data_IF_148804757686
#
_entry.id   IF_148804757686
#
_cell.length_a   1.000
_cell.length_b   1.000
_cell.length_c   1.000
_cell.angle_alpha   90.00
_cell.angle_beta   90.00
_cell.angle_gamma   90.00
#
_symmetry.space_group_name_H-M   'P 1'
#
loop_
_entity.id
_entity.type
_entity.pdbx_description
1 polymer ?
#
# COMPACT_ATOMS: atom_id res chain seq x y z
N UNK A 1 6.92 16.84 21.97
CA UNK A 1 6.72 15.57 22.87
C UNK A 1 7.93 14.79 22.44
N UNK A 2 8.36 13.62 23.94
CA UNK A 2 9.54 13.17 24.22
C UNK A 2 9.10 11.60 24.21
N UNK A 3 9.27 10.26 23.54
CA UNK A 3 9.37 9.24 23.39
C UNK A 3 10.50 8.22 24.39
N UNK A 4 10.07 7.65 25.29
CA UNK A 4 11.15 7.32 26.08
C UNK A 4 10.94 5.93 26.55
N UNK A 5 12.14 5.40 26.28
CA UNK A 5 12.15 3.92 27.21
C UNK A 5 11.79 2.86 25.90
N UNK A 6 11.95 3.33 24.88
CA UNK A 6 11.54 2.67 23.50
C UNK A 6 13.14 1.73 22.98
N UNK A 7 12.57 0.66 21.96
CA UNK A 7 13.48 0.30 21.10
C UNK A 7 12.88 0.88 19.88
N UNK A 8 13.70 1.77 18.87
CA UNK A 8 13.43 2.76 18.05
C UNK A 8 14.42 1.94 16.97
N UNK A 9 13.28 1.70 15.66
CA UNK A 9 13.68 1.31 14.65
C UNK A 9 14.48 2.49 13.38
N UNK A 10 15.73 2.35 13.41
CA UNK A 10 16.27 3.26 12.66
C UNK A 10 17.75 2.71 11.90
N UNK A 11 18.11 3.00 10.65
CA UNK A 11 19.18 2.12 9.98
C UNK A 11 18.76 -0.11 10.04
N UNK A 12 17.67 0.02 9.76
CA UNK A 12 17.32 -1.35 9.80
C UNK A 12 17.55 -2.15 10.72
N UNK A 13 17.16 -1.58 11.79
CA UNK A 13 17.97 -2.01 13.31
C UNK A 13 17.24 -1.58 14.37
N UNK A 14 16.85 -2.25 15.70
CA UNK A 14 16.30 -1.59 16.66
C UNK A 14 17.16 -1.52 17.55
N UNK A 15 17.16 0.19 18.04
CA UNK A 15 17.97 1.21 19.04
C UNK A 15 17.64 1.00 20.27
N UNK A 16 18.36 0.97 21.85
CA UNK A 16 17.78 1.94 22.90
C UNK A 16 18.24 3.60 22.79
N UNK A 17 16.86 4.51 22.37
CA UNK A 17 16.94 5.44 22.45
C UNK A 17 15.77 6.25 22.63
N UNK A 18 16.11 7.79 22.66
CA UNK A 18 15.02 8.53 22.84
C UNK A 18 14.56 8.97 21.64
N UNK A 19 13.14 9.48 21.69
CA UNK A 19 12.78 9.88 20.01
C UNK A 19 12.47 11.58 20.42
N UNK A 20 12.39 12.62 20.27
CA UNK A 20 12.21 14.00 20.20
C UNK A 20 10.76 14.37 18.82
N UNK A 21 10.19 15.52 18.89
CA UNK A 21 9.38 15.87 18.37
C UNK A 21 9.29 17.44 18.46
N UNK A 22 8.90 18.28 17.52
CA UNK A 22 8.76 19.46 17.75
C UNK A 22 7.43 20.00 16.71
N UNK A 23 6.55 20.54 17.42
CA UNK A 23 5.63 20.64 16.18
C UNK A 23 4.93 18.91 15.52
N UNK A 24 5.33 18.79 14.58
CA UNK A 24 4.82 18.17 13.50
C UNK A 24 6.17 17.30 12.92
N UNK A 25 6.95 17.22 13.50
CA UNK A 25 8.38 16.75 12.79
C UNK A 25 9.14 16.22 14.04
N UNK A 26 9.93 15.32 13.58
CA UNK A 26 10.80 14.28 14.80
C UNK A 26 11.96 15.65 14.65
N UNK A 27 12.79 15.85 16.18
CA UNK A 27 13.44 16.80 16.44
C UNK A 27 14.74 16.30 17.51
N UNK A 28 15.58 17.19 17.01
CA UNK A 28 16.64 16.89 18.48
C UNK A 28 16.01 17.07 19.80
N UNK A 29 15.48 17.84 19.81
CA UNK A 29 14.66 18.45 21.56
C UNK A 29 13.28 18.15 21.30
N UNK A 30 12.82 18.04 22.57
CA UNK A 30 11.62 18.12 22.55
C UNK A 30 10.72 19.44 22.63
N UNK A 31 9.59 20.37 21.77
CA UNK A 31 8.82 21.18 22.22
C UNK A 31 8.27 21.66 23.01
N UNK A 32 7.39 20.48 23.33
CA UNK A 32 6.10 20.40 24.27
C UNK A 32 6.50 20.28 26.12
N UNK A 33 7.43 19.20 26.12
CA UNK A 33 7.78 18.70 27.32
C UNK A 33 6.73 17.68 27.59
N UNK A 34 5.87 17.02 26.65
CA UNK A 34 5.28 15.71 26.95
C UNK A 34 5.83 14.84 26.81
N UNK A 35 5.91 13.77 27.79
CA UNK A 35 6.54 12.43 27.51
C UNK A 35 5.26 11.35 27.19
N UNK A 36 5.54 9.86 26.58
CA UNK A 36 5.69 8.99 26.33
C UNK A 36 6.46 7.86 26.85
N UNK A 37 5.87 7.09 27.80
CA UNK A 37 7.07 5.82 28.18
C UNK A 37 6.62 5.12 27.02
N UNK A 38 7.60 4.27 26.20
CA UNK A 38 7.37 3.14 25.39
C UNK A 38 7.30 2.14 26.35
N UNK A 39 7.64 1.87 27.25
CA UNK A 39 7.81 0.60 28.40
C UNK A 39 8.59 -0.49 27.95
N UNK A 40 9.49 -0.15 27.03
CA UNK A 40 10.72 -1.10 26.57
C UNK A 40 9.94 -2.20 25.77
N UNK A 41 8.79 -1.21 24.87
CA UNK A 41 8.30 -1.82 23.28
C UNK A 41 9.06 -1.09 22.49
N UNK A 42 8.37 -1.66 20.92
CA UNK A 42 9.30 -1.28 19.81
C UNK A 42 8.15 0.39 19.09
N UNK A 43 9.45 0.96 18.77
CA UNK A 43 8.94 2.22 18.33
C UNK A 43 9.38 2.27 17.06
N UNK A 44 8.18 2.15 15.85
CA UNK A 44 8.56 2.16 14.20
C UNK A 44 7.96 3.02 13.65
N UNK A 45 8.06 3.67 12.55
CA UNK A 45 7.58 4.71 11.56
C UNK A 45 6.21 4.72 11.54
N UNK A 46 5.64 5.48 11.32
CA UNK A 46 3.91 5.26 10.97
C UNK A 46 4.00 4.38 9.31
N UNK A 47 2.86 3.30 9.45
CA UNK A 47 2.61 2.53 8.51
C UNK A 47 2.28 3.06 7.09
N UNK A 48 2.57 2.88 5.76
CA UNK A 48 2.17 3.49 4.67
C UNK A 48 1.55 2.21 3.91
N UNK A 49 0.31 2.24 3.78
CA UNK A 49 -0.45 1.15 2.98
C UNK A 49 -0.47 1.63 1.56
N UNK A 50 0.48 1.51 0.26
CA UNK A 50 0.17 2.06 -0.57
C UNK A 50 -0.93 1.10 -1.83
N UNK A 51 -1.50 0.51 -1.02
CA UNK A 51 -2.54 -0.72 -2.15
C UNK A 51 -3.58 -1.49 -1.45
N UNK A 52 -4.65 -0.80 -1.16
CA UNK A 52 -5.83 -1.36 -0.78
C UNK A 52 -7.17 -0.53 -1.32
N UNK A 53 -8.05 -1.51 -1.59
CA UNK A 53 -9.57 -0.69 -2.08
C UNK A 53 -10.35 -0.16 -0.95
N UNK A 54 -10.75 -1.15 0.43
CA UNK A 54 -11.30 -0.24 1.34
C UNK A 54 -11.19 -0.87 2.77
N UNK A 55 -12.40 -0.81 3.71
CA UNK A 55 -11.86 -0.98 4.93
C UNK A 55 -13.04 -0.67 5.91
N UNK A 56 -13.86 -0.94 6.66
CA UNK A 56 -14.77 -0.80 7.74
C UNK A 56 -15.70 -0.55 7.03
N UNK A 57 -16.57 -1.46 6.09
CA UNK A 57 -17.60 -1.07 5.35
C UNK A 57 -17.59 -0.51 4.17
N UNK A 58 -16.85 0.40 3.93
CA UNK A 58 -16.78 1.19 2.73
C UNK A 58 -15.31 1.44 1.92
N UNK A 59 -15.62 1.25 0.34
CA UNK A 59 -14.92 1.49 -0.61
C UNK A 59 -14.24 2.72 -1.12
N UNK A 60 -13.04 2.75 -1.65
CA UNK A 60 -12.39 3.85 -2.23
C UNK A 60 -12.90 4.34 -3.39
N UNK A 61 -14.01 3.28 -4.33
CA UNK A 61 -14.63 3.72 -5.30
C UNK A 61 -15.82 4.09 -4.97
N UNK A 62 -16.61 4.48 -3.65
CA UNK A 62 -17.97 4.78 -3.44
C UNK A 62 -17.64 6.87 -3.86
N UNK A 63 -16.22 6.72 -3.35
CA UNK A 63 -15.87 8.46 -4.37
C UNK A 63 -16.62 9.38 -3.77
N UNK A 64 -16.55 9.62 -2.02
CA UNK A 64 -16.92 10.24 -1.52
C UNK A 64 -16.18 10.74 -0.53
N UNK A 65 -16.09 11.83 -0.10
CA UNK A 65 -15.25 12.39 1.00
C UNK A 65 -15.46 11.42 2.46
N UNK A 66 -16.74 11.10 2.83
CA UNK A 66 -17.11 10.75 4.34
C UNK A 66 -16.50 9.08 3.71
N UNK A 67 -16.73 8.29 2.86
CA UNK A 67 -16.28 6.95 2.94
C UNK A 67 -14.54 7.19 3.08
N UNK A 68 -13.97 7.88 1.95
CA UNK A 68 -12.51 8.21 2.59
C UNK A 68 -12.16 8.54 4.06
N UNK A 69 -12.91 9.52 4.51
CA UNK A 69 -12.69 9.70 5.47
C UNK A 69 -12.46 8.77 6.98
N UNK A 70 -13.65 7.94 6.48
CA UNK A 70 -14.09 6.63 7.28
C UNK A 70 -12.88 5.41 7.42
N UNK A 71 -12.36 5.40 6.17
CA UNK A 71 -11.23 5.06 5.71
C UNK A 71 -9.62 4.74 6.62
N UNK A 72 -9.61 6.29 6.21
CA UNK A 72 -8.45 7.08 7.21
C UNK A 72 -8.30 6.89 8.59
N UNK A 73 -9.47 6.98 8.93
CA UNK A 73 -9.87 6.69 10.43
C UNK A 73 -9.85 5.28 10.80
N UNK A 74 -9.90 4.41 10.31
CA UNK A 74 -10.33 2.69 10.72
C UNK A 74 -8.25 2.91 10.62
N UNK A 75 -7.61 3.16 9.49
CA UNK A 75 -6.43 3.12 9.05
C UNK A 75 -5.42 3.56 9.76
N UNK A 76 -5.95 4.71 10.27
CA UNK A 76 -4.61 5.71 11.65
C UNK A 76 -5.02 4.45 13.01
N UNK A 77 -6.27 4.38 13.07
CA UNK A 77 -6.05 3.12 14.37
C UNK A 77 -5.56 1.71 14.26
N UNK A 78 -5.11 1.45 12.90
CA UNK A 78 -4.39 0.34 12.54
C UNK A 78 -2.86 -0.09 12.41
N UNK A 79 -2.41 1.85 13.10
CA UNK A 79 -1.18 2.06 12.77
C UNK A 79 -0.92 2.60 11.43
N UNK A 80 -1.39 2.59 10.26
CA UNK A 80 -1.40 3.27 9.07
C UNK A 80 -1.33 4.85 9.38
N UNK A 81 -0.40 5.47 8.74
CA UNK A 81 -0.07 7.08 9.35
C UNK A 81 -0.64 7.53 7.82
N UNK A 82 -0.07 7.09 6.91
CA UNK A 82 -0.30 6.98 5.19
C UNK A 82 -0.85 6.53 4.43
N UNK A 83 -1.95 7.04 3.60
CA UNK A 83 -2.48 5.87 2.36
C UNK A 83 -2.71 6.08 1.23
N UNK A 84 -2.56 5.26 0.53
CA UNK A 84 -3.03 5.46 -0.62
C UNK A 84 -3.90 4.40 -1.31
N UNK A 85 -5.09 4.48 -1.15
CA UNK A 85 -6.54 3.75 -1.94
C UNK A 85 -5.96 3.77 -3.08
N UNK A 86 -6.90 2.46 -3.79
CA UNK A 86 -6.28 1.91 -5.12
C UNK A 86 -8.18 2.37 -5.65
N UNK A 87 -8.00 2.63 -6.50
CA UNK A 87 -9.39 2.57 -7.71
C UNK A 87 -9.10 1.32 -8.15
N UNK A 88 -10.21 1.08 -8.56
CA UNK A 88 -10.69 -0.52 -9.73
C UNK A 88 -10.78 -0.46 -10.81
N UNK A 89 -11.17 -0.81 -12.17
CA UNK A 89 -11.65 -0.97 -13.37
C UNK A 89 -13.34 -0.72 -12.99
N UNK A 90 -12.78 0.71 -13.75
CA UNK A 90 -14.13 0.97 -13.46
C UNK A 90 -14.54 2.43 -15.03
N UNK A 91 -15.35 2.93 -15.15
CA UNK A 91 -15.88 3.85 -16.43
C UNK A 91 -14.91 5.33 -15.95
N UNK A 92 -14.54 5.95 -16.86
CA UNK A 92 -13.70 7.43 -16.83
C UNK A 92 -14.79 8.46 -16.37
N UNK A 93 -16.04 7.78 -16.44
CA UNK A 93 -16.25 8.99 -15.35
C UNK A 93 -16.65 8.76 -13.89
N UNK A 94 -16.86 7.54 -13.67
CA UNK A 94 -16.48 6.93 -12.15
C UNK A 94 -15.31 7.22 -11.51
N UNK A 95 -13.88 6.53 -12.16
CA UNK A 95 -12.89 7.59 -12.00
C UNK A 95 -12.80 9.07 -11.57
N UNK A 96 -13.25 9.30 -12.73
CA UNK A 96 -12.80 10.71 -12.55
C UNK A 96 -13.73 11.36 -11.33
N UNK A 97 -15.29 11.09 -11.09
CA UNK A 97 -15.31 11.08 -9.79
C UNK A 97 -14.64 10.96 -8.49
N UNK A 98 -14.27 9.74 -8.08
CA UNK A 98 -13.41 9.41 -7.40
C UNK A 98 -12.32 10.17 -7.27
N UNK A 99 -11.59 11.08 -8.21
CA UNK A 99 -10.48 11.60 -8.90
C UNK A 99 -10.79 13.28 -7.90
N UNK A 100 -12.15 13.63 -7.91
CA UNK A 100 -12.49 15.04 -7.23
C UNK A 100 -12.69 14.60 -6.10
N UNK A 101 -13.17 13.59 -5.93
CA UNK A 101 -13.80 13.26 -4.38
C UNK A 101 -11.91 13.64 -3.73
N UNK A 102 -11.35 12.61 -3.94
CA UNK A 102 -9.96 12.09 -3.40
C UNK A 102 -9.10 13.78 -3.59
N UNK A 103 -8.90 14.25 -4.58
CA UNK A 103 -8.74 16.08 -4.31
C UNK A 103 -9.37 16.55 -3.54
N UNK A 104 -10.84 16.38 -3.09
CA UNK A 104 -11.35 17.63 -2.00
C UNK A 104 -11.02 17.10 -0.35
N UNK A 105 -11.21 15.48 -0.77
CA UNK A 105 -10.67 14.78 0.86
C UNK A 105 -9.15 15.83 1.07
N UNK A 106 -8.31 15.61 0.34
CA UNK A 106 -6.99 15.86 0.46
C UNK A 106 -6.67 17.58 0.44
N UNK A 107 -7.72 17.97 0.24
CA UNK A 107 -7.47 19.44 0.46
C UNK A 107 -7.94 20.16 1.71
N UNK A 108 -8.88 19.17 1.99
CA UNK A 108 -9.65 19.37 3.25
C UNK A 108 -8.45 18.64 4.57
N UNK A 109 -8.05 17.93 4.46
CA UNK A 109 -6.91 17.44 5.25
C UNK A 109 -5.48 18.38 5.22
N UNK A 110 -5.12 19.20 4.30
CA UNK A 110 -4.19 20.05 4.22
C UNK A 110 -4.46 21.13 5.32
N UNK A 111 -5.91 21.65 4.81
CA UNK A 111 -6.56 22.99 5.24
C UNK A 111 -6.32 22.73 6.58
N UNK A 112 -7.00 21.82 7.30
CA UNK A 112 -7.10 21.68 8.46
C UNK A 112 -5.84 20.30 9.25
N UNK A 113 -5.14 21.20 10.09
CA UNK A 113 -3.99 19.79 10.93
C UNK A 113 -4.77 19.48 11.60
N UNK A 114 -6.05 19.83 12.28
CA UNK A 114 -6.55 18.59 13.75
C UNK A 114 -7.16 17.65 12.58
N UNK A 115 -7.21 17.84 11.57
CA UNK A 115 -7.76 16.32 11.06
C UNK A 115 -7.26 14.90 10.92
N UNK A 116 -5.54 15.69 10.77
CA UNK A 116 -4.05 14.91 10.53
C UNK A 116 -4.31 13.88 12.03
N UNK A 117 -4.55 14.28 12.89
CA UNK A 117 -4.15 13.82 14.13
C UNK A 117 -5.29 13.04 14.52
N UNK A 118 -6.48 12.87 13.78
CA UNK A 118 -7.33 11.19 13.72
C UNK A 118 -7.38 10.68 12.79
N UNK A 119 -7.26 10.80 11.81
CA UNK A 119 -7.18 9.77 10.29
C UNK A 119 -5.72 9.88 9.75
N UNK A 120 -5.48 8.92 8.87
CA UNK A 120 -4.52 8.87 8.14
C UNK A 120 -4.73 9.84 7.20
N UNK A 121 -3.55 10.55 6.41
CA UNK A 121 -3.26 10.98 5.63
C UNK A 121 -3.28 10.43 4.24
N UNK A 122 -4.44 10.99 3.18
CA UNK A 122 -4.13 11.20 1.91
C UNK A 122 -2.76 11.10 0.87
N UNK A 123 -1.91 10.39 0.92
CA UNK A 123 -0.47 11.08 -0.05
C UNK A 123 -0.68 10.55 -1.36
N UNK A 124 -1.41 9.88 -1.80
CA UNK A 124 -1.21 9.46 -3.11
C UNK A 124 -2.76 8.16 -3.40
N UNK A 125 -2.89 8.20 -4.79
CA UNK A 125 -3.58 7.36 -5.21
C UNK A 125 -3.07 6.37 -5.76
N UNK A 126 -4.17 5.01 -6.09
CA UNK A 126 -3.05 3.83 -6.68
C UNK A 126 -4.39 3.41 -7.96
N UNK A 127 -3.98 3.67 -9.07
CA UNK A 127 -4.93 3.24 -10.33
C UNK A 127 -4.78 1.64 -10.56
N UNK A 128 -5.65 1.06 -9.65
CA UNK A 128 -5.61 -0.54 -10.32
C UNK A 128 -6.27 -1.02 -11.50
N UNK A 129 -6.38 -0.75 -13.00
CA UNK A 129 -6.72 -0.92 -13.91
C UNK A 129 -7.27 0.47 -14.27
N UNK A 130 -7.75 0.94 -15.47
CA UNK A 130 -8.67 -0.18 -16.38
C UNK A 130 -7.26 -0.70 -17.11
N UNK A 131 -6.20 -0.45 -17.15
CA UNK A 131 -4.99 -1.20 -18.10
C UNK A 131 -4.27 -2.53 -17.89
N UNK A 132 -5.32 -3.43 -17.69
CA UNK A 132 -5.37 -4.56 -17.52
C UNK A 132 -5.37 -5.94 -18.43
N UNK A 133 -5.30 -6.64 -18.43
CA UNK A 133 -5.36 -8.21 -19.33
C UNK A 133 -6.88 -8.48 -18.85
N UNK A 134 -7.61 -8.83 -19.70
CA UNK A 134 -8.62 -9.34 -19.89
C UNK A 134 -8.82 -10.80 -19.54
N UNK A 135 -7.93 -11.81 -19.80
CA UNK A 135 -8.21 -12.93 -18.79
C UNK A 135 -7.14 -13.09 -17.48
N UNK A 136 -6.70 -12.42 -17.11
CA UNK A 136 -5.82 -11.60 -15.65
C UNK A 136 -7.05 -10.59 -15.25
N UNK A 137 -8.13 -10.56 -15.52
CA UNK A 137 -8.77 -9.38 -14.63
C UNK A 137 -8.68 -9.79 -13.15
N UNK A 138 -9.06 -10.66 -12.30
CA UNK A 138 -9.77 -11.40 -11.28
C UNK A 138 -10.77 -10.45 -10.64
N UNK A 139 -10.96 -9.77 -10.01
CA UNK A 139 -12.21 -9.05 -9.42
C UNK A 139 -12.76 -7.83 -10.12
N UNK A 140 -11.83 -7.34 -11.14
CA UNK A 140 -12.08 -6.28 -11.99
C UNK A 140 -13.29 -6.39 -13.02
N UNK A 141 -13.46 -4.99 -12.89
CA UNK A 141 -14.65 -5.26 -14.32
C UNK A 141 -14.47 -5.52 -15.53
N UNK A 142 -14.42 -6.63 -15.75
CA UNK A 142 -14.55 -6.90 -17.00
C UNK A 142 -14.96 -5.48 -18.45
N UNK A 143 -15.84 -4.67 -17.99
CA UNK A 143 -17.04 -4.11 -18.99
C UNK A 143 -16.42 -3.10 -19.31
N UNK A 144 -15.14 -2.14 -18.00
CA UNK A 144 -14.18 -1.24 -18.57
C UNK A 144 -12.85 -1.72 -18.87
N UNK A 145 -12.77 -3.07 -19.00
CA UNK A 145 -11.03 -3.17 -19.26
C UNK A 145 -10.56 -2.52 -20.63
N UNK A 146 -9.76 -1.51 -20.45
CA UNK A 146 -9.08 -0.86 -21.34
C UNK A 146 -7.73 -0.58 -21.65
N UNK A 147 -7.78 -0.86 -23.22
CA UNK A 147 -5.87 -0.50 -23.58
C UNK A 147 -5.21 0.72 -23.27
N UNK A 148 -4.43 0.41 -22.41
CA UNK A 148 -3.01 1.39 -22.25
C UNK A 148 -3.26 3.05 -22.94
N UNK A 149 -3.71 4.03 -22.28
CA UNK A 149 -4.23 5.70 -23.03
C UNK A 149 -3.52 6.45 -21.88
N UNK A 150 -2.22 6.99 -22.23
CA UNK A 150 -1.63 7.68 -21.84
C UNK A 150 -2.38 8.88 -21.62
N UNK A 151 -3.51 9.75 -22.00
CA UNK A 151 -4.54 10.85 -22.29
C UNK A 151 -5.29 10.57 -21.52
N UNK A 152 -5.58 9.44 -21.42
CA UNK A 152 -7.04 8.78 -20.10
C UNK A 152 -6.18 9.21 -18.60
N UNK A 153 -5.46 8.44 -18.42
CA UNK A 153 -4.17 8.72 -17.47
C UNK A 153 -3.95 9.88 -16.95
N UNK A 154 -3.69 10.65 -18.07
CA UNK A 154 -3.79 12.30 -17.73
C UNK A 154 -4.60 13.45 -17.83
N UNK A 155 -5.71 12.65 -18.32
CA UNK A 155 -7.08 13.89 -17.57
C UNK A 155 -7.51 13.33 -16.62
N UNK A 156 -7.36 11.61 -15.85
CA UNK A 156 -7.74 11.43 -14.12
C UNK A 156 -6.56 12.13 -13.19
N UNK A 157 -5.38 12.16 -13.61
CA UNK A 157 -4.18 12.49 -12.57
C UNK A 157 -4.67 14.24 -12.96
N UNK A 158 -5.01 14.93 -13.61
CA UNK A 158 -5.75 16.48 -13.73
C UNK A 158 -6.96 17.07 -12.52
N UNK A 159 -7.92 15.97 -12.87
CA UNK A 159 -8.71 15.84 -12.31
C UNK A 159 -8.37 15.39 -10.51
N UNK A 160 -7.66 14.51 -10.47
CA UNK A 160 -6.50 14.05 -8.68
C UNK A 160 -5.50 15.16 -8.28
N UNK A 161 -5.90 16.37 -8.94
CA UNK A 161 -4.57 17.33 -8.89
C UNK A 161 -2.91 16.31 -8.56
N UNK A 162 -2.89 15.61 -8.91
CA UNK A 162 -1.44 14.99 -9.44
C UNK A 162 -1.74 13.95 -8.15
N UNK A 163 -2.74 13.15 -7.69
CA UNK A 163 -2.54 12.65 -6.49
C UNK A 163 -2.30 11.12 -6.79
N UNK A 164 -2.36 10.26 -7.96
CA UNK A 164 -1.74 9.51 -9.03
C UNK A 164 -0.47 9.44 -8.59
N UNK A 165 0.00 8.36 -7.95
CA UNK A 165 1.65 7.70 -7.92
C UNK A 165 2.26 6.80 -8.46
N UNK A 166 0.67 5.78 -8.36
CA UNK A 166 0.94 4.97 -9.46
C UNK A 166 -0.21 3.96 -10.11
N UNK A 167 0.46 3.64 -11.26
CA UNK A 167 -0.76 3.01 -12.29
C UNK A 167 -0.46 2.21 -13.13
N UNK A 168 -1.29 0.99 -13.23
CA UNK A 168 -0.94 -0.31 -13.64
C UNK A 168 -1.32 -0.53 -14.95
N UNK A 169 -0.55 -1.23 -15.24
CA UNK A 169 -0.50 -2.00 -16.67
C UNK A 169 0.03 -3.25 -16.70
N UNK A 170 -0.50 -4.04 -18.04
CA UNK A 170 -0.60 -5.56 -18.17
C UNK A 170 0.50 -5.16 -19.86
N UNK A 171 1.58 -5.30 -19.65
CA UNK A 171 2.59 -5.24 -20.43
C UNK A 171 2.27 -5.73 -22.18
N UNK A 172 1.79 -7.17 -22.06
CA UNK A 172 1.14 -7.89 -23.29
C UNK A 172 0.29 -7.10 -23.97
N UNK A 173 -0.61 -5.85 -23.23
CA UNK A 173 -1.61 -5.51 -24.37
C UNK A 173 -1.36 -4.21 -25.06
N UNK A 174 -1.56 -4.52 -26.51
CA UNK A 174 -1.15 -3.22 -27.46
C UNK A 174 -0.94 -2.05 -27.23
N UNK A 175 -0.18 -1.29 -27.16
CA UNK A 175 0.24 -0.24 -26.99
C UNK A 175 0.73 0.34 -25.26
N UNK A 176 1.18 -1.24 -24.92
CA UNK A 176 1.44 -1.22 -23.34
C UNK A 176 2.83 -0.02 -23.08
N UNK A 177 3.45 -1.13 -23.86
CA UNK A 177 5.14 -0.15 -23.63
C UNK A 177 5.83 1.23 -24.58
N UNK A 178 4.52 1.80 -25.31
CA UNK A 178 4.54 3.32 -25.35
C UNK A 178 4.02 3.52 -24.45
N UNK A 179 2.80 3.19 -23.82
CA UNK A 179 2.40 3.79 -22.47
C UNK A 179 3.33 3.91 -21.51
N UNK A 180 4.02 3.21 -21.08
CA UNK A 180 5.09 3.28 -20.44
C UNK A 180 5.98 4.42 -20.37
N UNK A 181 6.32 4.22 -21.49
CA UNK A 181 7.84 4.97 -22.26
C UNK A 181 7.20 6.41 -21.87
N UNK A 182 5.95 6.76 -22.13
CA UNK A 182 5.03 8.37 -22.11
C UNK A 182 4.79 8.76 -20.45
N UNK A 183 4.34 7.61 -19.48
CA UNK A 183 3.97 8.41 -18.43
C UNK A 183 5.28 7.85 -17.04
N UNK A 184 6.59 7.15 -17.75
CA UNK A 184 7.28 6.71 -16.57
C UNK A 184 7.75 7.96 -15.57
N UNK A 185 7.72 8.97 -16.26
CA UNK A 185 8.48 10.28 -15.66
C UNK A 185 7.09 10.88 -15.15
N UNK A 186 5.69 10.93 -15.21
CA UNK A 186 4.60 11.33 -14.05
C UNK A 186 3.95 10.61 -13.47
N UNK A 187 4.49 9.26 -13.46
CA UNK A 187 3.76 8.27 -12.42
C UNK A 187 4.90 6.72 -12.27
N UNK A 188 4.70 5.98 -11.24
CA UNK A 188 5.33 4.79 -11.25
C UNK A 188 4.62 4.31 -11.95
N UNK A 189 4.94 3.33 -12.77
CA UNK A 189 4.44 1.93 -13.63
C UNK A 189 4.53 0.78 -13.14
N UNK A 190 3.48 0.21 -12.58
CA UNK A 190 3.33 -0.85 -12.17
C UNK A 190 2.62 -1.91 -12.78
N UNK A 191 3.55 -3.26 -13.11
CA UNK A 191 2.96 -4.61 -14.56
C UNK A 191 1.98 -5.55 -13.07
N UNK A 192 0.94 -5.67 -13.35
CA UNK A 192 -0.17 -6.22 -13.10
C UNK A 192 -1.22 -6.79 -13.59
N UNK A 193 -1.79 -7.82 -13.31
CA UNK A 193 -3.03 -8.21 -14.03
C UNK A 193 -2.91 -8.50 -15.32
N UNK A 194 -1.94 -9.71 -15.97
CA UNK A 194 -0.92 -9.52 -16.71
C UNK A 194 -0.96 -10.79 -16.98
N UNK A 195 -0.71 -11.83 -18.46
CA UNK A 195 -0.08 -12.72 -18.76
C UNK A 195 1.00 -12.95 -19.94
N UNK A 196 2.22 -11.58 -19.34
CA UNK A 196 3.31 -11.39 -19.72
C UNK A 196 4.02 -12.91 -19.79
N UNK A 197 5.10 -13.19 -20.30
CA UNK A 197 5.83 -13.71 -20.01
C UNK A 197 7.01 -12.99 -19.70
N UNK A 198 8.26 -14.05 -19.53
CA UNK A 198 9.20 -12.87 -18.96
C UNK A 198 10.10 -12.30 -19.78
N UNK A 199 9.91 -12.34 -21.23
CA UNK A 199 10.83 -11.68 -22.00
C UNK A 199 9.77 -10.17 -22.61
N UNK A 200 8.60 -10.64 -22.22
CA UNK A 200 7.30 -9.08 -22.55
C UNK A 200 7.75 -8.26 -20.88
N UNK A 201 7.69 -8.80 -20.04
CA UNK A 201 7.77 -8.24 -18.60
C UNK A 201 9.11 -7.71 -18.75
N UNK A 202 10.39 -8.16 -18.75
CA UNK A 202 11.39 -7.67 -19.26
C UNK A 202 11.37 -6.67 -19.89
N UNK A 203 10.61 -6.71 -20.95
CA UNK A 203 10.97 -5.70 -21.96
C UNK A 203 10.11 -4.21 -20.98
N UNK A 204 9.36 -4.30 -20.42
CA UNK A 204 8.48 -3.20 -19.72
C UNK A 204 9.53 -2.95 -18.61
N UNK A 205 9.96 -3.29 -17.87
CA UNK A 205 11.21 -2.65 -16.85
C UNK A 205 12.13 -2.18 -17.81
N UNK A 206 12.49 -2.71 -19.19
CA UNK A 206 13.60 -1.88 -20.09
C UNK A 206 13.06 -0.69 -20.00
N UNK A 207 11.99 -0.35 -20.93
CA UNK A 207 10.55 1.16 -21.35
C UNK A 207 10.47 1.61 -19.77
N UNK A 208 10.65 1.58 -18.40
CA UNK A 208 10.44 1.97 -17.18
C UNK A 208 9.05 1.84 -16.34
N UNK A 209 8.64 0.39 -16.40
CA UNK A 209 8.28 0.20 -15.01
C UNK A 209 8.97 -0.27 -14.39
N UNK A 210 8.60 0.00 -12.71
CA UNK A 210 9.68 -0.39 -11.69
C UNK A 210 8.82 -0.90 -10.27
N UNK A 211 7.81 -1.47 -10.51
CA UNK A 211 7.19 -2.26 -9.85
C UNK A 211 6.36 -3.19 -10.32
N UNK A 212 5.80 -4.51 -9.19
CA UNK A 212 5.23 -5.28 -9.97
C UNK A 212 3.81 -5.65 -8.55
N UNK A 213 2.59 -5.24 -8.96
CA UNK A 213 1.69 -5.20 -7.86
C UNK A 213 1.36 -6.49 -7.41
N UNK A 214 1.20 -6.78 -6.29
CA UNK A 214 0.39 -8.28 -5.76
C UNK A 214 1.68 -8.83 -6.01
N UNK A 215 2.68 -9.44 -6.19
CA UNK A 215 3.76 -10.75 -6.59
C UNK A 215 2.55 -12.16 -6.47
N UNK A 216 2.39 -12.38 -7.51
CA UNK A 216 2.33 -14.13 -7.44
C UNK A 216 0.46 -13.98 -8.05
N UNK A 217 0.08 -12.75 -7.56
CA UNK A 217 -1.34 -13.00 -7.63
C UNK A 217 -1.79 -12.20 -9.14
N UNK A 218 -2.64 -12.63 -9.95
CA UNK A 218 -3.31 -12.12 -11.17
C UNK A 218 -2.04 -12.24 -12.09
N UNK A 219 -1.25 -13.32 -12.38
CA UNK A 219 -0.14 -13.33 -12.89
C UNK A 219 0.18 -14.78 -13.20
N UNK A 220 1.08 -15.20 -14.30
CA UNK A 220 1.39 -16.50 -15.29
C UNK A 220 2.32 -17.04 -13.79
N UNK A 221 2.24 -18.22 -13.07
CA UNK A 221 2.90 -18.51 -11.65
C UNK A 221 4.65 -19.17 -12.32
N UNK A 222 5.14 -18.63 -11.64
CA UNK A 222 6.72 -18.61 -11.83
C UNK A 222 6.71 -20.41 -11.84
N UNK A 223 7.88 -20.76 -12.94
CA UNK A 223 7.78 -22.31 -13.05
C UNK A 223 9.58 -22.57 -14.09
N UNK A 224 9.99 -23.33 -13.65
CA UNK A 224 11.79 -23.98 -14.25
C UNK A 224 11.76 -23.40 -15.65
N UNK A 225 10.77 -23.58 -16.21
CA UNK A 225 11.18 -22.99 -18.06
C UNK A 225 10.30 -21.65 -18.43
N UNK A 226 9.15 -21.14 -17.45
CA UNK A 226 8.01 -20.50 -17.95
C UNK A 226 8.69 -19.24 -16.19
N UNK A 227 9.38 -18.65 -15.79
CA UNK A 227 9.76 -17.57 -14.58
C UNK A 227 8.85 -16.33 -14.69
N UNK A 228 8.50 -16.28 -16.13
CA UNK A 228 7.08 -14.92 -16.26
C UNK A 228 7.69 -13.80 -15.33
N UNK A 229 6.71 -13.20 -14.89
CA UNK A 229 7.02 -11.15 -14.40
C UNK A 229 8.02 -11.45 -13.31
N UNK A 230 8.18 -12.48 -12.44
CA UNK A 230 8.10 -12.81 -11.32
C UNK A 230 9.54 -13.41 -11.57
N UNK A 231 9.94 -14.22 -12.61
CA UNK A 231 11.89 -14.24 -12.44
C UNK A 231 12.33 -12.97 -13.30
N UNK A 232 11.75 -11.90 -14.22
CA UNK A 232 12.12 -10.64 -14.95
C UNK A 232 12.21 -9.92 -13.77
N UNK A 233 10.85 -9.84 -12.76
CA UNK A 233 11.52 -9.02 -11.90
C UNK A 233 12.58 -9.18 -10.86
N UNK A 234 13.19 -10.12 -10.72
CA UNK A 234 13.96 -10.64 -9.78
C UNK A 234 15.17 -10.54 -10.35
N UNK A 235 15.27 -10.38 -11.76
CA UNK A 235 16.07 -9.82 -12.12
C UNK A 235 16.98 -8.72 -12.62
N UNK A 236 15.89 -7.87 -12.42
CA UNK A 236 15.88 -5.96 -12.34
C UNK A 236 16.03 -5.56 -10.67
N UNK A 237 16.97 -5.68 -10.34
CA UNK A 237 17.69 -4.76 -8.71
C UNK A 237 16.71 -3.22 -8.80
N UNK A 238 16.13 -2.85 -9.60
CA UNK A 238 14.94 -1.85 -9.93
C UNK A 238 13.88 -1.96 -10.05
N UNK A 239 13.29 -2.79 -10.00
CA UNK A 239 11.92 -3.20 -9.50
C UNK A 239 11.87 -3.82 -8.22
N UNK A 240 10.55 -2.92 -7.57
CA UNK A 240 10.15 -3.30 -6.43
C UNK A 240 9.10 -4.08 -6.49
N UNK A 241 8.06 -4.93 -5.19
CA UNK A 241 7.39 -6.29 -5.68
C UNK A 241 6.47 -5.81 -3.91
N UNK A 242 5.19 -5.87 -4.44
CA UNK A 242 4.03 -5.79 -3.62
C UNK A 242 3.82 -7.29 -3.28
N UNK A 243 3.79 -7.44 -2.05
CA UNK A 243 3.32 -8.38 -1.05
C UNK A 243 2.40 -8.22 -0.16
N UNK A 244 1.02 -9.63 -0.75
CA UNK A 244 -0.11 -9.42 0.53
C UNK A 244 0.74 -10.65 1.46
N UNK A 245 1.16 -10.34 2.54
CA UNK A 245 1.55 -11.45 3.20
C UNK A 245 0.37 -11.76 4.93
N UNK A 246 -0.69 -12.28 4.57
CA UNK A 246 -1.69 -12.07 5.15
C UNK A 246 -2.16 -13.82 5.43
N UNK A 247 -1.24 -14.68 5.01
CA UNK A 247 -1.29 -16.34 5.54
C UNK A 247 -2.78 -17.30 4.14
N UNK A 248 -3.70 -16.17 3.54
CA UNK A 248 -4.12 -16.69 2.77
C UNK A 248 -3.73 -16.34 1.00
N UNK A 249 -3.40 -15.48 0.68
CA UNK A 249 -3.07 -15.11 -0.47
C UNK A 249 -1.38 -15.66 -1.02
N UNK A 250 -0.61 -16.19 0.12
CA UNK A 250 1.05 -16.21 0.19
C UNK A 250 0.96 -17.14 1.01
N UNK A 251 1.93 -18.80 0.96
CA UNK A 251 2.06 -19.54 1.67
C UNK A 251 3.14 -18.93 2.34
N UNK A 252 3.33 -19.18 3.61
CA UNK A 252 4.90 -18.94 4.51
C UNK A 252 6.13 -19.30 3.99
N UNK A 253 6.27 -20.17 3.45
CA UNK A 253 7.24 -20.62 2.46
C UNK A 253 7.56 -19.71 1.36
N UNK A 254 6.59 -18.84 0.65
CA UNK A 254 6.87 -18.80 -0.68
C UNK A 254 7.17 -17.01 -0.31
N UNK A 255 6.74 -16.74 0.92
CA UNK A 255 6.75 -15.33 1.42
C UNK A 255 8.08 -15.27 2.11
N UNK A 256 9.04 -16.30 2.67
CA UNK A 256 10.40 -16.59 3.14
C UNK A 256 11.54 -17.08 1.97
N UNK A 257 10.83 -17.48 0.71
CA UNK A 257 11.87 -17.18 -0.56
C UNK A 257 11.58 -16.39 -1.30
N UNK A 258 10.35 -15.32 -1.21
CA UNK A 258 10.44 -13.82 -1.82
C UNK A 258 11.34 -13.26 -1.08
N UNK A 259 11.27 -12.68 0.10
CA UNK A 259 12.58 -12.00 0.96
C UNK A 259 14.05 -12.38 0.18
N UNK A 260 14.34 -13.90 0.24
CA UNK A 260 15.73 -14.48 -0.24
C UNK A 260 15.93 -14.35 -2.03
N UNK A 261 14.41 -14.21 -2.91
CA UNK A 261 15.10 -13.60 -3.47
C UNK A 261 14.98 -12.42 -4.47
N UNK A 262 14.62 -11.50 -3.62
CA UNK A 262 14.01 -9.85 -3.90
C UNK A 262 15.04 -9.04 -2.61
N UNK A 263 15.28 -9.30 -1.56
CA UNK A 263 15.93 -9.01 -0.61
C UNK A 263 14.81 -7.87 -0.12
N UNK A 264 15.60 -7.63 1.31
CA UNK A 264 13.90 -6.73 1.97
C UNK A 264 13.67 -5.51 1.68
N UNK A 265 15.11 -4.96 0.91
CA UNK A 265 14.94 -3.55 0.63
C UNK A 265 14.18 -3.19 -0.63
N UNK A 266 13.43 -4.52 -1.66
CA UNK A 266 12.74 -4.28 -2.73
C UNK A 266 11.18 -5.10 -2.78
N UNK A 267 11.19 -5.35 -1.34
CA UNK A 267 9.95 -5.98 -0.74
C UNK A 267 8.94 -4.66 -0.23
N UNK A 268 7.66 -4.43 -0.89
CA UNK A 268 6.76 -3.65 -0.29
C UNK A 268 5.49 -4.81 -0.09
N UNK A 269 5.21 -4.43 1.51
CA UNK A 269 4.20 -5.27 2.37
C UNK A 269 2.94 -3.85 1.77
N UNK A 270 1.41 -4.44 1.49
CA UNK A 270 0.14 -4.05 1.37
C UNK A 270 -0.45 -4.57 1.79
N UNK A 271 -2.58 -4.33 2.13
CA UNK A 271 -2.90 -4.90 2.64
C UNK A 271 -3.96 -5.58 1.31
N UNK A 272 -4.06 -4.75 0.46
CA UNK A 272 -5.38 -5.15 -0.59
C UNK A 272 -6.30 -5.53 -0.12
N UNK A 273 -6.66 -4.58 0.96
CA UNK A 273 -7.64 -4.51 1.68
C UNK A 273 -8.87 -4.45 0.89
N UNK A 274 -10.20 -5.16 1.46
CA UNK A 274 -11.53 -4.36 0.70
C UNK A 274 -12.14 -4.01 1.87
N UNK A 275 -13.85 -3.68 1.41
CA UNK A 275 -14.76 -2.99 2.53
C UNK A 275 -15.11 -3.93 3.91
N UNK A 276 -14.29 -5.29 3.42
CA UNK A 276 -15.36 -6.09 4.84
C UNK A 276 -14.12 -6.02 5.75
N UNK A 277 -12.72 -5.32 5.59
CA UNK A 277 -11.63 -5.56 6.67
C UNK A 277 -11.98 -4.62 7.91
N UNK A 278 -12.12 -5.58 9.00
CA UNK A 278 -12.46 -4.89 9.98
C UNK A 278 -14.24 -5.06 10.75
N UNK A 279 -15.08 -5.62 9.42
CA UNK A 279 -16.33 -5.99 9.89
C UNK A 279 -16.46 -7.76 10.05
N UNK A 280 -17.66 -8.04 10.34
CA UNK A 280 -18.13 -9.73 10.92
C UNK A 280 -17.85 -10.36 9.06
N UNK A 281 -17.59 -11.57 9.40
CA UNK A 281 -18.38 -12.38 8.17
C UNK A 281 -19.45 -12.23 7.42
N UNK A 282 -19.63 -12.28 6.16
CA UNK A 282 -20.96 -11.67 5.51
C UNK A 282 -20.91 -11.83 4.04
N UNK A 283 -21.55 -11.30 3.61
CA UNK A 283 -21.59 -11.15 2.21
C UNK A 283 -21.21 -9.14 1.82
N UNK A 284 -20.11 -9.21 1.23
CA UNK A 284 -19.96 -7.62 1.09
C UNK A 284 -19.90 -7.29 -0.42
N UNK A 285 -19.05 -5.97 -0.97
CA UNK A 285 -19.11 -6.02 -2.95
C UNK A 285 -17.56 -5.31 -2.94
N UNK A 286 -16.74 -5.84 -4.24
CA UNK A 286 -15.76 -5.31 -4.56
C UNK A 286 -15.76 -5.04 -5.96
N UNK A 287 -15.72 -3.76 -6.71
CA UNK A 287 -15.51 -3.41 -7.68
C UNK A 287 -16.69 -4.23 -8.49
N UNK A 288 -18.08 -3.77 -7.62
CA UNK A 288 -19.63 -4.36 -7.65
C UNK A 288 -19.69 -5.61 -8.23
N UNK A 289 -18.80 -6.67 -7.34
CA UNK A 289 -19.17 -8.03 -7.87
C UNK A 289 -19.15 -8.67 -6.11
N UNK A 290 -19.96 -9.44 -6.02
CA UNK A 290 -20.23 -9.92 -4.83
C UNK A 290 -19.39 -10.73 -4.30
N UNK A 291 -18.56 -10.46 -2.90
CA UNK A 291 -17.87 -11.18 -2.18
C UNK A 291 -18.06 -11.84 -1.16
N UNK A 292 -18.04 -12.95 -0.93
CA UNK A 292 -18.16 -13.93 0.54
C UNK A 292 -17.09 -13.80 1.61
N UNK A 293 -16.71 -12.88 2.41
CA UNK A 293 -16.28 -12.85 3.39
C UNK A 293 -16.11 -14.32 4.65
N UNK A 294 -15.26 -14.91 4.96
CA UNK A 294 -15.22 -15.80 6.16
C UNK A 294 -13.53 -15.73 6.93
N UNK A 295 -14.07 -15.20 8.28
CA UNK A 295 -12.24 -15.06 8.58
C UNK A 295 -11.80 -14.12 7.88
N UNK A 296 -10.30 -14.56 7.77
CA UNK A 296 -9.24 -13.76 6.31
C UNK A 296 -9.49 -13.98 5.11
N UNK A 297 -11.27 -14.62 4.75
CA UNK A 297 -10.34 -15.13 3.68
C UNK A 297 -11.88 -14.37 2.69
N UNK A 298 -11.27 -13.48 1.95
CA UNK A 298 -12.34 -12.88 0.36
C UNK A 298 -12.47 -13.79 -0.38
N UNK A 299 -13.75 -14.27 -1.62
CA UNK A 299 -13.81 -14.70 -2.36
C UNK A 299 -14.89 -14.44 -2.98
N UNK A 300 -14.75 -14.35 -4.42
CA UNK A 300 -16.02 -13.98 -5.28
C UNK A 300 -16.97 -15.52 -4.80
N UNK A 301 -18.00 -14.80 -4.83
CA UNK A 301 -19.49 -15.80 -4.85
C UNK A 301 -19.83 -16.63 -6.51
N UNK A 302 -18.91 -16.16 -7.23
CA UNK A 302 -19.13 -16.75 -8.92
C UNK A 302 -18.49 -17.59 -9.31
N UNK A 303 -17.28 -17.53 -8.75
CA UNK A 303 -16.35 -18.78 -8.95
C UNK A 303 -15.11 -19.28 -7.67
N UNK A 304 -15.42 -18.63 -6.71
CA UNK A 304 -14.70 -18.57 -5.61
C UNK A 304 -13.08 -18.25 -5.67
N UNK A 305 -12.71 -17.07 -6.36
CA UNK A 305 -11.52 -16.74 -6.68
C UNK A 305 -11.13 -15.85 -5.43
N UNK A 306 -10.08 -15.52 -4.73
CA UNK A 306 -9.71 -14.62 -4.20
C UNK A 306 -9.44 -13.03 -4.87
N UNK A 307 -10.27 -12.30 -3.64
CA UNK A 307 -10.93 -10.59 -4.06
C UNK A 307 -10.64 -9.94 -3.05
N UNK A 308 -9.51 -9.30 -3.38
CA UNK A 308 -8.97 -8.53 -1.87
C UNK A 308 -8.55 -9.23 -1.03
N UNK A 309 -8.22 -8.70 0.10
CA UNK A 309 -8.12 -9.01 1.15
C UNK A 309 -9.17 -8.54 2.46
N UNK A 310 -8.87 -9.67 3.45
CA UNK A 310 -9.86 -8.86 4.95
C UNK A 310 -9.19 -8.58 5.96
N UNK A 311 -8.09 -8.30 5.84
CA UNK A 311 -7.09 -7.80 6.90
C UNK A 311 -6.16 -6.34 6.45
N UNK A 312 -5.57 -5.88 7.81
CA UNK A 312 -4.82 -4.34 7.34
C UNK A 312 -3.35 -4.87 7.14
N UNK A 313 -3.02 -3.84 6.91
CA UNK A 313 -1.70 -4.20 6.75
C UNK A 313 -0.58 -3.79 8.53
N UNK A 314 -1.02 -3.49 8.81
CA UNK A 314 -0.39 -3.96 10.69
C UNK A 314 -0.54 -5.33 10.64
N UNK A 315 -1.44 -6.24 10.53
CA UNK A 315 -1.93 -7.65 10.17
C UNK A 315 -1.12 -8.56 9.48
N UNK A 316 -0.67 -7.86 8.05
CA UNK A 316 0.25 -8.57 7.15
C UNK A 316 1.90 -8.80 8.08
N UNK A 317 1.97 -7.43 8.41
CA UNK A 317 3.25 -7.47 9.20
C UNK A 317 3.69 -8.10 10.23
N UNK A 318 2.47 -8.21 11.09
CA UNK A 318 2.61 -9.07 12.34
C UNK A 318 2.47 -10.86 12.09
N UNK A 319 1.41 -10.95 10.69
CA UNK A 319 1.61 -12.34 10.75
C UNK A 319 3.36 -12.52 10.09
N UNK A 320 3.28 -11.76 8.93
CA UNK A 320 5.09 -11.91 8.76
C UNK A 320 6.21 -12.07 9.51
N UNK A 321 6.30 -11.13 10.97
CA UNK A 321 6.72 -11.56 12.00
C UNK A 321 6.43 -13.18 12.66
N UNK A 322 5.46 -13.01 12.77
CA UNK A 322 5.08 -14.06 14.28
C UNK A 322 4.48 -15.84 13.82
N UNK A 323 4.09 -15.66 12.35
CA UNK A 323 3.73 -17.08 11.58
C UNK A 323 4.77 -17.34 10.37
N UNK A 324 5.65 -16.10 9.85
CA UNK A 324 6.71 -16.59 8.87
C UNK A 324 7.66 -16.76 9.19
N UNK A 325 8.22 -15.93 10.38
CA UNK A 325 9.39 -16.69 11.31
C UNK A 325 10.21 -15.52 10.07
N UNK A 326 10.06 -14.07 10.20
CA UNK A 326 11.12 -13.02 9.38
C UNK A 326 10.96 -11.94 10.59
N UNK A 327 12.82 -11.50 10.58
CA UNK A 327 13.33 -10.76 11.83
C UNK A 327 12.56 -9.70 11.79
N UNK A 328 11.93 -9.12 12.52
CA UNK A 328 11.33 -8.12 12.81
C UNK A 328 11.68 -6.73 12.37
N UNK A 329 13.08 -6.35 12.34
CA UNK A 329 13.72 -5.66 11.34
C UNK A 329 14.19 -5.77 10.31
N UNK A 330 13.65 -6.63 9.39
CA UNK A 330 13.85 -6.92 8.50
C UNK A 330 12.44 -6.72 7.58
N UNK A 331 11.09 -6.84 8.23
CA UNK A 331 9.79 -6.36 7.87
C UNK A 331 9.32 -4.92 8.16
N UNK A 332 10.15 -4.64 9.01
CA UNK A 332 9.63 -2.95 9.07
C UNK A 332 9.52 -1.85 7.98
N UNK A 333 11.03 -2.16 7.45
CA UNK A 333 11.14 -1.45 6.30
C UNK A 333 10.32 -1.60 4.94
N UNK A 334 10.11 -2.84 5.36
CA UNK A 334 9.08 -2.99 3.74
C UNK A 334 7.51 -2.74 4.16
N UNK A 335 7.37 -2.28 5.27
CA UNK A 335 5.53 -1.27 5.55
C UNK A 335 6.03 0.13 5.67
N UNK A 336 7.00 0.54 5.70
CA UNK A 336 7.48 1.72 5.87
C UNK A 336 8.19 3.01 4.83
N UNK A 337 9.61 2.38 4.92
CA UNK A 337 10.72 3.07 3.95
C UNK A 337 10.14 2.29 2.52
N UNK A 338 10.25 1.27 2.42
CA UNK A 338 9.84 1.24 0.73
C UNK A 338 8.74 1.76 0.38
N UNK A 339 7.55 1.65 0.55
CA UNK A 339 6.73 2.30 0.45
C UNK A 339 7.02 3.89 0.30
N UNK A 340 7.60 4.30 1.17
CA UNK A 340 7.84 5.81 0.75
C UNK A 340 8.68 6.22 -0.40
N UNK A 341 9.53 5.05 -0.29
CA UNK A 341 10.94 5.60 -1.61
C UNK A 341 9.89 4.73 -2.61
N UNK A 342 9.36 4.15 -3.08
CA UNK A 342 8.68 3.78 -4.25
C UNK A 342 8.11 4.75 -4.75
N UNK A 343 7.05 5.60 -4.08
CA UNK A 343 6.16 6.69 -4.57
C UNK A 343 6.47 8.12 -4.47
N UNK A 344 8.15 8.07 -3.91
CA UNK A 344 8.16 9.74 -3.78
C UNK A 344 7.75 10.37 -3.00
N UNK A 345 7.71 9.81 -1.39
CA UNK A 345 7.54 10.30 -0.67
C UNK A 345 8.66 10.66 0.80
N UNK A 346 9.70 9.42 0.47
CA UNK A 346 10.91 9.48 1.21
C UNK A 346 12.00 10.57 2.26
N UNK A 347 11.63 11.91 1.73
CA UNK A 347 11.69 12.95 1.92
C UNK A 347 10.74 13.31 3.50
N UNK A 348 9.74 13.03 3.26
CA UNK A 348 9.01 13.22 4.28
C UNK A 348 8.42 12.37 5.15
N UNK A 349 8.42 11.16 5.17
CA UNK A 349 7.96 10.07 5.26
C UNK A 349 8.25 9.09 5.90
N UNK A 350 7.96 7.36 6.45
CA UNK A 350 8.56 6.39 6.01
C UNK A 350 10.01 6.04 6.95
N UNK A 351 10.56 7.21 7.45
CA UNK A 351 11.24 6.62 8.48
C UNK A 351 11.51 7.82 10.14
N UNK A 352 12.25 7.30 11.22
CA UNK A 352 12.38 8.12 12.65
C UNK A 352 13.66 9.36 12.38
N UNK A 353 13.99 10.13 11.77
CA UNK A 353 14.67 10.76 11.13
C UNK A 353 14.31 12.28 11.31
N UNK A 354 15.11 13.65 12.22
CA UNK A 354 14.64 14.48 11.54
C UNK A 354 14.33 15.87 10.92
N UNK A 355 13.67 16.13 10.93
CA UNK A 355 12.78 16.96 9.55
C UNK A 355 11.92 16.36 8.92
N UNK A 356 11.66 14.81 9.61
CA UNK A 356 10.50 14.02 8.63
C UNK A 356 9.16 14.37 9.35
N UNK A 357 7.78 13.96 9.16
CA UNK A 357 6.88 13.92 9.99
C UNK A 357 7.01 12.87 11.25
N UNK A 358 6.37 13.61 12.31
CA UNK A 358 6.63 12.76 13.24
C UNK A 358 5.66 11.60 13.97
N UNK A 359 5.40 11.31 12.24
CA UNK A 359 5.09 9.50 12.23
C UNK A 359 5.51 8.14 12.89
N UNK A 360 4.60 7.69 14.45
CA UNK A 360 5.40 6.92 14.59
C UNK A 360 4.70 5.57 15.30
N UNK A 361 4.44 4.13 15.57
CA UNK A 361 3.95 3.36 16.43
C UNK A 361 4.31 2.88 17.15
N UNK A 362 3.64 2.68 18.29
CA UNK A 362 4.90 1.77 19.51
C UNK A 362 3.85 0.67 20.02
N UNK A 363 4.76 -0.41 19.61
CA UNK A 363 4.16 -1.56 19.66
C UNK A 363 4.98 -2.58 20.63
N UNK A 364 4.19 -2.85 21.31
CA UNK A 364 4.94 -4.15 22.30
C UNK A 364 5.38 -5.60 22.19
N UNK A 365 5.63 -6.31 22.64
CA UNK A 365 6.28 -7.56 22.08
C UNK A 365 5.35 -8.50 21.83
N UNK A 366 4.30 -8.36 21.98
CA UNK A 366 3.19 -9.35 21.97
C UNK A 366 2.25 -8.90 20.19
N UNK A 367 3.06 -7.77 19.63
CA UNK A 367 2.92 -7.11 18.72
C UNK A 367 1.04 -6.78 18.84
N UNK A 368 0.77 -5.83 20.29
CA UNK A 368 -0.33 -4.75 20.15
C UNK A 368 -0.08 -3.75 19.80
N UNK A 369 -0.60 -2.89 19.20
CA UNK A 369 -0.59 -1.21 19.22
C UNK A 369 -0.76 -0.95 20.39
N UNK A 370 0.14 0.14 21.12
CA UNK A 370 0.08 0.44 22.62
C UNK A 370 -0.58 2.13 22.34
N UNK A 371 0.36 3.01 20.89
CA UNK A 371 0.43 4.05 20.61
C UNK A 371 0.42 4.24 19.56
N UNK A 372 -0.13 5.25 18.82
CA UNK A 372 0.44 6.11 17.64
C UNK A 372 0.57 7.52 17.68
N UNK A 373 1.39 8.02 17.44
CA UNK A 373 1.73 9.66 17.01
C UNK A 373 1.63 9.47 15.85
N UNK A 374 0.84 10.36 15.44
CA UNK A 374 0.64 11.03 13.97
C UNK A 374 0.79 12.98 14.16
N UNK A 375 1.97 12.83 13.26
CA UNK A 375 2.04 14.47 13.03
C UNK A 375 2.48 15.31 14.65
N UNK A 376 3.96 14.73 15.06
CA UNK A 376 3.70 14.74 16.52
C UNK A 376 2.82 14.99 18.15
N UNK A 377 1.45 14.46 17.63
CA UNK A 377 0.48 14.54 18.42
C UNK A 377 0.49 12.90 18.27
N UNK A 378 -0.70 13.10 19.81
CA UNK A 378 -0.74 11.50 20.80
C UNK A 378 -2.20 11.27 19.72
N UNK A 379 -2.36 9.91 19.34
CA UNK A 379 -3.47 9.82 18.77
C UNK A 379 -4.04 8.96 20.20
N UNK A 380 -5.32 9.32 20.17
CA UNK A 380 -6.32 9.01 21.49
C UNK A 380 -7.48 7.70 20.67
#
# INVERSE_FOLDING_TARGET
>A
MKIVNGKVFENGRFIEKEVATDGSLFAETSGDGKEIDAAGGYVIPGLIDIHFHGCAGVDFCDGTVEAMRHMAQYELKNGVTSIHPATMTLSEEELTNISKAAKVFHEEQKADETLLAKEAELVGIYMEGPFISMEKKGAQNPLYVHKPDADMFRRLQKEADGLYRVCVVAPEEPGAMEFIDDVKDEVRVSVAHTTADYDTAKEAFLYGARQVTHLYNAMPPFTHRAPGVIGAACDNENVMVEMICDGVHLHPATIRTSFKMFGKERIILISDSMMATGMPDGIYSLGGQEVQVHGNKATLTVDGAIAGSATNLFNCMKFTVKEVGLPFEEVVGCATENPAKAVGLWDKYGSIENGKYADCVIVDEDFNIRQIVKHGQSVS
#
